data_IF_089075570175
#
_entry.id   IF_089075570175
#
_cell.length_a   1.000
_cell.length_b   1.000
_cell.length_c   1.000
_cell.angle_alpha   90.00
_cell.angle_beta   90.00
_cell.angle_gamma   90.00
#
_symmetry.space_group_name_H-M   'P 1'
#
loop_
_entity.id
_entity.type
_entity.pdbx_description
1 polymer ?
#
# COMPACT_ATOMS: atom_id res chain seq x y z
N UNK A 1 4.66 -8.85 -16.23
CA UNK A 1 4.95 -8.29 -14.76
C UNK A 1 4.26 -7.51 -14.69
N UNK A 2 3.52 -7.07 -13.43
CA UNK A 2 3.50 -5.81 -13.03
C UNK A 2 3.77 -4.67 -13.17
N UNK A 3 3.47 -3.78 -13.69
CA UNK A 3 4.21 -2.39 -13.55
C UNK A 3 5.07 -2.09 -12.08
N UNK A 4 4.32 -2.33 -10.54
CA UNK A 4 4.64 -1.79 -9.61
C UNK A 4 6.13 -3.05 -9.49
N UNK A 5 6.03 -4.03 -10.35
CA UNK A 5 7.89 -4.79 -9.68
C UNK A 5 8.50 -4.12 -10.94
N UNK A 6 8.04 -3.67 -12.23
CA UNK A 6 8.95 -3.05 -12.88
C UNK A 6 9.91 -2.37 -12.88
N UNK A 7 9.16 -0.98 -11.78
CA UNK A 7 9.57 -0.08 -11.47
C UNK A 7 10.50 -0.29 -10.00
N UNK A 8 10.58 -1.68 -9.97
CA UNK A 8 11.33 -1.59 -8.56
C UNK A 8 10.43 -2.03 -7.07
N UNK A 9 10.31 -2.83 -6.55
CA UNK A 9 9.59 -2.44 -5.07
C UNK A 9 10.25 -1.97 -4.13
N UNK A 10 10.11 -0.97 -3.55
CA UNK A 10 10.41 0.18 -2.78
C UNK A 10 9.70 -0.05 -1.54
N UNK A 11 10.90 -0.08 -0.19
CA UNK A 11 9.78 -0.17 0.83
C UNK A 11 8.58 -1.36 1.31
N UNK A 12 9.51 -1.92 1.08
CA UNK A 12 8.65 -3.52 1.34
C UNK A 12 8.98 -3.59 2.30
N UNK A 13 7.91 -3.28 4.31
CA UNK A 13 8.19 -3.95 5.21
C UNK A 13 9.38 -2.89 6.28
N UNK A 14 10.39 -2.21 5.87
CA UNK A 14 11.33 -1.62 6.27
C UNK A 14 12.30 -0.36 5.16
N UNK A 15 12.32 0.62 5.62
CA UNK A 15 12.95 1.65 5.37
C UNK A 15 14.22 2.43 6.08
N UNK A 16 14.94 2.70 5.67
CA UNK A 16 15.93 3.29 5.90
C UNK A 16 15.83 4.91 5.56
N UNK A 17 16.14 5.96 6.47
CA UNK A 17 15.81 7.32 6.30
C UNK A 17 17.22 8.32 6.55
N UNK A 18 17.86 8.86 5.79
CA UNK A 18 18.53 9.90 5.49
C UNK A 18 18.57 11.09 7.06
N UNK A 19 19.29 11.80 8.36
CA UNK A 19 19.04 12.63 8.91
C UNK A 19 18.60 13.51 8.33
N UNK A 20 19.08 14.31 7.43
CA UNK A 20 18.33 14.74 6.13
C UNK A 20 16.99 14.95 6.12
N UNK A 21 16.82 13.62 5.29
CA UNK A 21 15.12 13.07 5.40
C UNK A 21 14.30 13.31 6.50
N UNK A 22 14.65 12.62 7.40
CA UNK A 22 14.07 12.62 9.09
C UNK A 22 14.01 14.00 9.32
N UNK A 23 14.48 15.26 8.76
CA UNK A 23 13.95 16.44 9.37
C UNK A 23 12.96 16.80 7.99
N UNK A 24 12.04 16.10 7.27
CA UNK A 24 10.86 16.88 6.72
C UNK A 24 10.05 16.35 7.51
N UNK A 25 9.50 15.71 8.46
CA UNK A 25 8.85 16.01 9.76
C UNK A 25 8.81 15.77 11.18
N UNK A 26 8.70 16.65 12.07
CA UNK A 26 9.07 16.63 13.49
C UNK A 26 8.65 15.46 13.65
N UNK A 27 7.39 14.92 13.94
CA UNK A 27 6.59 13.53 14.96
C UNK A 27 6.15 12.79 13.95
N UNK A 28 6.25 11.66 14.07
CA UNK A 28 4.97 10.85 13.28
C UNK A 28 4.07 11.45 13.15
N UNK A 29 2.90 11.64 12.53
CA UNK A 29 1.30 12.18 12.54
C UNK A 29 0.84 10.30 13.03
N UNK A 30 -0.45 10.89 13.98
CA UNK A 30 -1.60 9.73 14.11
C UNK A 30 -1.89 9.01 12.90
N UNK A 31 -1.25 8.04 12.05
CA UNK A 31 -2.28 7.77 11.27
C UNK A 31 -1.90 6.36 11.29
N UNK A 32 -2.70 5.71 10.31
CA UNK A 32 -2.65 4.48 10.14
C UNK A 32 -1.95 3.74 9.33
N UNK A 33 -1.31 4.19 8.33
CA UNK A 33 -0.46 4.01 7.04
C UNK A 33 0.57 5.03 7.93
N UNK A 34 1.62 4.70 8.48
CA UNK A 34 3.03 5.40 9.07
C UNK A 34 4.12 5.43 7.86
N UNK A 35 4.22 4.12 7.60
CA UNK A 35 5.07 3.90 5.54
C UNK A 35 4.44 5.08 5.00
N UNK A 36 3.10 4.75 4.67
CA UNK A 36 2.71 5.86 3.37
C UNK A 36 2.77 6.95 3.72
N UNK A 37 2.63 7.89 5.56
CA UNK A 37 3.26 8.64 5.26
C UNK A 37 4.73 9.49 5.66
N UNK A 38 5.65 8.55 5.82
CA UNK A 38 7.02 8.85 5.26
C UNK A 38 6.92 9.14 3.72
N UNK A 39 6.57 7.86 3.38
CA UNK A 39 6.61 7.77 1.80
C UNK A 39 6.09 8.98 1.12
N UNK A 40 5.45 9.59 1.56
CA UNK A 40 4.65 10.65 0.95
C UNK A 40 5.43 12.17 1.05
N UNK A 41 6.35 12.01 1.92
CA UNK A 41 7.94 13.30 2.26
C UNK A 41 8.46 12.92 1.09
N UNK A 42 8.81 12.18 0.30
CA UNK A 42 9.71 11.70 -0.86
C UNK A 42 9.26 11.63 -1.95
N UNK A 43 9.90 12.02 -3.31
CA UNK A 43 9.77 12.01 -4.41
C UNK A 43 10.90 10.34 -4.81
N UNK A 44 9.91 9.77 -5.68
CA UNK A 44 10.47 8.79 -6.83
C UNK A 44 12.00 8.60 -6.55
N UNK A 45 12.60 10.00 -7.09
CA UNK A 45 14.06 9.66 -7.33
C UNK A 45 14.70 10.14 -6.34
N UNK A 46 14.18 10.03 -4.95
CA UNK A 46 14.94 10.04 -3.53
C UNK A 46 14.80 8.96 -3.23
N UNK A 47 14.40 7.72 -3.47
CA UNK A 47 14.00 6.81 -3.04
C UNK A 47 15.11 4.99 -4.30
N UNK A 48 15.55 4.59 -3.18
CA UNK A 48 16.68 3.08 -3.71
C UNK A 48 16.36 2.08 -2.86
N UNK A 49 16.73 1.10 -3.44
CA UNK A 49 16.89 -0.26 -2.76
C UNK A 49 18.43 0.16 -2.23
N UNK A 50 18.76 -1.15 -1.02
CA UNK A 50 20.07 -1.09 -0.85
C UNK A 50 20.49 -2.46 -0.99
N UNK A 51 21.85 -2.05 -2.31
CA UNK A 51 22.19 -3.36 -2.81
C UNK A 51 23.05 -4.41 -1.59
N UNK A 52 22.04 -5.63 -2.34
CA UNK A 52 22.51 -6.90 -0.94
C UNK A 52 21.67 -7.21 0.07
N UNK A 53 20.71 -5.87 0.71
CA UNK A 53 19.68 -5.98 1.01
C UNK A 53 18.29 -7.23 0.88
N UNK A 54 18.38 -7.77 1.74
CA UNK A 54 17.30 -8.73 1.54
C UNK A 54 16.11 -9.03 2.65
N UNK A 55 14.50 -8.89 2.17
CA UNK A 55 13.56 -8.64 3.53
C UNK A 55 12.82 -10.49 2.74
N UNK A 56 12.79 -10.91 4.39
CA UNK A 56 11.91 -12.41 3.92
C UNK A 56 10.23 -11.57 4.71
N UNK A 57 9.15 -11.90 3.82
CA UNK A 57 8.31 -11.73 3.93
C UNK A 57 6.82 -13.10 4.16
N UNK A 58 6.51 -13.54 5.15
CA UNK A 58 5.69 -14.36 5.27
C UNK A 58 4.20 -13.89 4.48
N UNK A 59 3.69 -14.54 3.24
CA UNK A 59 2.39 -13.99 2.72
C UNK A 59 1.49 -14.80 3.91
N UNK A 60 0.63 -14.08 4.05
CA UNK A 60 -1.07 -14.79 5.13
C UNK A 60 -1.53 -15.91 4.61
N UNK A 61 -2.06 -16.83 5.22
CA UNK A 61 -2.21 -18.33 4.73
C UNK A 61 -3.64 -18.41 3.85
N UNK A 62 -4.44 -17.24 3.88
CA UNK A 62 -6.16 -17.29 3.61
C UNK A 62 -6.44 -16.29 3.16
N UNK A 63 -7.34 -16.04 2.67
CA UNK A 63 -8.02 -15.30 1.44
C UNK A 63 -8.36 -13.73 2.69
N UNK A 64 -9.31 -14.47 3.70
CA UNK A 64 -9.35 -13.14 5.07
C UNK A 64 -8.61 -12.16 5.61
N UNK A 65 -7.63 -13.25 5.87
CA UNK A 65 -6.16 -12.57 6.48
C UNK A 65 -5.80 -11.59 5.04
N UNK A 66 -5.69 -11.98 4.07
CA UNK A 66 -4.98 -11.32 2.64
C UNK A 66 -6.08 -9.95 2.78
N UNK A 67 -7.35 -9.86 3.09
CA UNK A 67 -8.07 -8.92 2.76
C UNK A 67 -8.06 -8.09 3.61
N UNK A 68 -8.23 -8.40 5.19
CA UNK A 68 -8.02 -7.44 6.13
C UNK A 68 -6.64 -6.82 6.11
N UNK A 69 -5.39 -7.25 5.67
CA UNK A 69 -4.37 -6.26 5.53
C UNK A 69 -4.18 -5.67 4.22
N UNK A 70 -4.62 -6.07 3.23
CA UNK A 70 -5.09 -4.64 1.94
C UNK A 70 -6.47 -3.93 2.29
N UNK A 71 -7.46 -4.29 3.09
CA UNK A 71 -8.03 -3.34 3.29
C UNK A 71 -7.31 -2.46 4.33
N UNK A 72 -6.87 -2.23 5.49
CA UNK A 72 -6.26 -1.31 5.96
C UNK A 72 -4.64 -0.88 5.43
N UNK A 73 -4.25 -1.70 4.66
CA UNK A 73 -3.07 -0.53 3.65
C UNK A 73 -4.01 0.49 2.84
N UNK A 74 -5.04 0.03 2.55
CA UNK A 74 -5.91 0.93 1.30
C UNK A 74 -6.84 1.97 2.36
N UNK A 75 -7.06 1.51 3.25
CA UNK A 75 -7.63 2.41 4.19
C UNK A 75 -6.94 3.44 4.66
N UNK A 76 -5.61 3.37 5.57
CA UNK A 76 -4.38 3.85 5.46
C UNK A 76 -4.06 5.39 4.62
N UNK A 77 -3.88 4.41 3.02
CA UNK A 77 -3.81 5.86 2.13
C UNK A 77 -4.78 6.71 1.94
N UNK A 78 -6.10 6.21 2.25
CA UNK A 78 -7.29 6.85 1.68
C UNK A 78 -7.23 8.32 2.95
N UNK A 79 -7.24 7.79 3.82
CA UNK A 79 -6.44 8.62 5.55
C UNK A 79 -5.59 9.48 4.78
N UNK A 80 -4.52 9.10 4.93
CA UNK A 80 -3.29 10.43 4.25
C UNK A 80 -4.02 11.32 3.43
N UNK A 81 -4.68 10.83 1.66
CA UNK A 81 -4.92 11.64 0.82
C UNK A 81 -6.04 12.69 1.37
N UNK A 82 -6.72 12.24 2.35
CA UNK A 82 -7.91 12.89 2.51
C UNK A 82 -7.78 14.25 3.73
N UNK A 83 -6.66 13.63 4.56
CA UNK A 83 -6.11 14.83 5.80
C UNK A 83 -4.55 15.62 5.21
N UNK A 84 -4.39 15.67 3.39
CA UNK A 84 -3.70 16.20 3.13
C UNK A 84 -2.09 15.21 3.80
N UNK A 85 -2.09 14.45 4.72
CA UNK A 85 -0.85 14.34 5.11
C UNK A 85 0.39 14.05 4.41
N UNK A 86 0.24 13.87 2.77
CA UNK A 86 1.08 13.76 1.80
C UNK A 86 1.57 15.05 1.22
N UNK A 87 2.91 15.83 1.74
CA UNK A 87 2.83 17.36 0.81
C UNK A 87 3.44 16.50 -0.44
N UNK A 88 4.41 15.73 -0.94
CA UNK A 88 4.54 15.21 -2.32
C UNK A 88 3.58 14.28 -2.80
N UNK A 89 3.17 14.37 -4.03
CA UNK A 89 1.90 13.73 -4.74
C UNK A 89 2.60 13.75 -6.47
N UNK A 90 2.89 12.31 -6.85
CA UNK A 90 3.56 11.73 -7.69
C UNK A 90 2.41 11.12 -8.61
N UNK A 91 2.09 11.33 -9.55
CA UNK A 91 0.97 10.19 -10.46
C UNK A 91 1.68 9.22 -10.49
N UNK A 92 0.65 8.30 -10.72
CA UNK A 92 0.46 6.10 -10.84
C UNK A 92 0.46 6.07 -11.78
N UNK A 93 1.48 5.47 -12.69
CA UNK A 93 1.47 4.85 -14.12
C UNK A 93 1.21 3.42 -13.96
N UNK A 94 -0.13 3.26 -13.87
CA UNK A 94 -0.47 2.07 -13.56
C UNK A 94 -1.62 1.47 -14.64
N UNK A 95 -2.03 2.98 -14.94
CA UNK A 95 -3.65 2.82 -15.80
C UNK A 95 -4.18 1.47 -16.72
N UNK A 96 -3.30 0.65 -17.71
CA UNK A 96 -3.86 0.51 -18.74
C UNK A 96 -3.37 -1.34 -19.20
N UNK A 97 -3.11 -1.28 -18.03
CA UNK A 97 -2.80 -3.04 -17.95
C UNK A 97 -3.54 -4.27 -17.78
N UNK A 98 -4.72 -3.19 -16.67
CA UNK A 98 -6.13 -4.54 -16.26
C UNK A 98 -7.03 -4.89 -17.58
N UNK A 99 -6.82 -3.47 -18.15
CA UNK A 99 -7.91 -3.61 -19.22
C UNK A 99 -7.02 -4.58 -20.51
N UNK A 100 -6.09 -4.72 -20.88
CA UNK A 100 -4.97 -5.30 -21.60
C UNK A 100 -5.38 -6.81 -21.05
N UNK A 101 -5.19 -7.19 -19.80
CA UNK A 101 -4.99 -8.79 -19.40
C UNK A 101 -6.78 -9.02 -19.34
N UNK A 102 -7.52 -8.37 -19.19
CA UNK A 102 -9.10 -9.04 -19.34
C UNK A 102 -9.62 -9.57 -20.20
N UNK A 103 -8.82 -9.04 -21.94
CA UNK A 103 -8.95 -9.94 -23.06
C UNK A 103 -7.92 -10.50 -23.34
N UNK A 104 -7.56 -10.81 -22.07
CA UNK A 104 -6.33 -12.13 -22.75
C UNK A 104 -7.07 -13.68 -22.11
N UNK A 105 -5.94 -14.74 -22.39
CA UNK A 105 -6.44 -15.55 -21.90
C UNK A 105 -6.31 -16.13 -20.20
N UNK A 106 -5.68 -15.16 -19.90
CA UNK A 106 -6.18 -14.78 -18.07
C UNK A 106 -7.12 -14.37 -17.47
N UNK A 107 -8.36 -14.13 -18.92
CA UNK A 107 -9.64 -13.33 -18.00
C UNK A 107 -10.58 -13.97 -16.75
N UNK A 108 -10.65 -15.46 -16.50
CA UNK A 108 -11.02 -15.50 -15.32
C UNK A 108 -10.50 -15.19 -14.16
N UNK A 109 -8.86 -15.45 -14.21
CA UNK A 109 -7.90 -14.83 -13.01
C UNK A 109 -8.29 -13.38 -12.51
N UNK A 110 -8.40 -12.32 -13.91
CA UNK A 110 -8.56 -10.95 -14.23
C UNK A 110 -9.86 -10.50 -13.37
N UNK A 111 -10.70 -11.25 -13.49
CA UNK A 111 -11.84 -11.00 -13.23
C UNK A 111 -12.01 -11.67 -11.35
N UNK A 112 -11.31 -12.63 -11.02
CA UNK A 112 -11.01 -12.77 -9.47
C UNK A 112 -10.44 -11.96 -8.95
N UNK A 113 -9.49 -11.30 -9.53
CA UNK A 113 -8.69 -10.10 -9.13
C UNK A 113 -9.99 -8.34 -9.11
N UNK A 114 -10.20 -8.45 -10.15
CA UNK A 114 -11.26 -7.64 -9.78
C UNK A 114 -12.07 -7.62 -8.67
N UNK A 115 -12.88 -8.88 -8.52
CA UNK A 115 -13.95 -8.72 -7.43
C UNK A 115 -13.07 -8.51 -6.30
N UNK A 116 -12.14 -9.25 -5.71
CA UNK A 116 -11.43 -9.01 -4.77
C UNK A 116 -10.94 -7.78 -3.90
N UNK A 117 -10.77 -7.16 -5.31
CA UNK A 117 -9.96 -6.36 -5.18
C UNK A 117 -11.09 -4.91 -5.10
N UNK A 118 -12.62 -5.27 -5.23
CA UNK A 118 -13.59 -4.24 -5.24
C UNK A 118 -14.12 -4.52 -3.86
N UNK A 119 -13.96 -5.61 -3.47
CA UNK A 119 -14.23 -6.01 -1.80
C UNK A 119 -13.23 -5.21 -1.12
N UNK A 120 -12.39 -5.53 -1.10
CA UNK A 120 -10.91 -4.46 -0.37
C UNK A 120 -11.19 -3.19 -0.42
N UNK A 121 -12.02 -2.47 -1.56
CA UNK A 121 -12.22 -1.00 -1.40
C UNK A 121 -13.34 -0.63 -1.14
N UNK A 122 -14.59 -1.28 -1.38
CA UNK A 122 -15.67 -1.28 -0.68
C UNK A 122 -15.80 -1.54 1.03
N UNK A 123 -15.07 -2.41 1.90
CA UNK A 123 -14.73 -2.30 3.23
C UNK A 123 -13.72 -1.31 3.43
N UNK A 124 -12.51 -0.77 2.85
CA UNK A 124 -12.09 0.11 2.94
C UNK A 124 -13.25 1.81 3.07
N UNK A 125 -13.80 1.74 2.25
CA UNK A 125 -14.54 3.11 2.11
C UNK A 125 -15.26 3.22 3.21
N UNK A 126 -15.93 1.81 3.80
CA UNK A 126 -17.14 1.73 5.02
C UNK A 126 -16.32 1.47 6.36
N UNK A 127 -15.32 0.92 6.31
CA UNK A 127 -14.17 0.97 7.35
C UNK A 127 -14.16 2.97 7.91
N UNK A 128 -13.70 3.69 6.36
CA UNK A 128 -13.51 4.79 6.61
C UNK A 128 -14.56 5.92 6.93
N UNK A 129 -15.79 5.57 7.09
CA UNK A 129 -16.97 6.14 7.51
C UNK A 129 -16.95 6.16 9.07
N UNK A 130 -16.56 5.03 9.56
CA UNK A 130 -16.22 4.68 11.14
C UNK A 130 -15.04 4.79 11.49
N UNK A 131 -14.14 5.27 11.43
CA UNK A 131 -12.81 5.65 11.60
C UNK A 131 -12.60 5.92 13.01
N UNK A 132 -13.52 6.80 13.28
CA UNK A 132 -13.34 6.55 14.86
C UNK A 132 -13.67 5.87 15.94
N UNK A 133 -14.14 4.68 15.23
CA UNK A 133 -14.01 3.36 16.06
C UNK A 133 -12.95 2.55 15.57
N UNK A 134 -12.15 2.57 14.43
CA UNK A 134 -11.51 2.03 14.02
C UNK A 134 -10.37 1.34 15.30
N UNK A 135 -10.40 -0.36 15.29
CA UNK A 135 -9.46 -0.96 15.89
C UNK A 135 -8.36 -1.38 14.76
N UNK A 136 -7.33 -1.68 15.16
CA UNK A 136 -6.28 -1.99 14.49
C UNK A 136 -6.21 -2.95 14.21
N UNK A 137 -6.63 -3.39 13.15
CA UNK A 137 -6.59 -5.33 12.67
C UNK A 137 -5.48 -6.03 12.25
N UNK A 138 -5.03 -6.84 13.07
CA UNK A 138 -3.24 -7.67 12.73
C UNK A 138 -3.89 -9.26 12.16
N UNK A 139 -2.84 -9.41 11.28
CA UNK A 139 -3.07 -10.76 11.20
C UNK A 139 -2.18 -11.45 12.13
N UNK A 140 -3.33 -12.78 12.38
CA UNK A 140 -2.71 -13.80 13.18
C UNK A 140 -2.21 -14.89 12.36
N UNK A 141 -2.42 -14.99 11.03
CA UNK A 141 -2.32 -16.26 10.32
C UNK A 141 -0.72 -16.81 10.24
N UNK A 142 0.18 -15.51 10.02
CA UNK A 142 1.31 -15.61 9.46
C UNK A 142 2.51 -15.95 10.63
N UNK A 143 1.70 -16.13 12.40
CA UNK A 143 2.86 -16.20 13.23
C UNK A 143 3.52 -17.55 13.23
#
# INVERSE_FOLDING_TARGET
>A
SLPYVKEGVIATCSYVITAEGRKRFDRFADVISDDGYVRGHFRNRELSNIPGAEIYIRAPKDIYSLIKIKTRARLGNKQLRETNQCPVREPKRYGNIVLERLLSKDSLSTVIYILITLIMRMRASSQYRTLSQYEWEKDLSSR
#
